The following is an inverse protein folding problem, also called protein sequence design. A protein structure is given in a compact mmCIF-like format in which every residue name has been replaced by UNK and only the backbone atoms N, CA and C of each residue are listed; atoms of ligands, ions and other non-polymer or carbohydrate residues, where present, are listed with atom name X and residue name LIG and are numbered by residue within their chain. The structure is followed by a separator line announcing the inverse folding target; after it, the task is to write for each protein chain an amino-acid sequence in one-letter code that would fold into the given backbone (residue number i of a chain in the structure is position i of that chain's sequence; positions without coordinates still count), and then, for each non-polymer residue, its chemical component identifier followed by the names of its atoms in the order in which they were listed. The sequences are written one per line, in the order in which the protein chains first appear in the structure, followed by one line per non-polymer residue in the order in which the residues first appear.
data_IF_964001191467
#
_entry.id   IF_964001191467
#
_cell.length_a   1.000
_cell.length_b   1.000
_cell.length_c   1.000
_cell.angle_alpha   90.00
_cell.angle_beta   90.00
_cell.angle_gamma   90.00
#
_symmetry.space_group_name_H-M   'P 1'
#
loop_
_entity.id
_entity.type
_entity.pdbx_description
1 polymer ?
#
# COMPACT_ATOMS: atom_id res chain seq x y z
N UNK A 1 22.86 4.16 -16.31
CA UNK A 1 22.34 3.11 -15.17
C UNK A 1 20.68 2.63 -15.99
N UNK A 2 20.58 1.57 -16.22
CA UNK A 2 19.21 1.78 -16.62
C UNK A 2 18.26 1.53 -14.94
N UNK A 3 17.17 2.05 -14.86
CA UNK A 3 16.39 2.18 -13.99
C UNK A 3 15.35 0.76 -13.59
N UNK A 4 15.38 0.30 -12.02
CA UNK A 4 14.11 -0.93 -12.12
C UNK A 4 12.94 0.05 -12.18
N UNK A 5 12.37 -0.31 -12.97
CA UNK A 5 10.96 0.47 -13.24
C UNK A 5 10.52 -1.22 -13.31
N UNK A 6 9.19 -1.78 -12.39
CA UNK A 6 7.96 -2.00 -12.73
C UNK A 6 6.79 -1.48 -13.11
N UNK A 7 6.89 -2.41 -14.45
CA UNK A 7 5.19 -1.55 -15.30
C UNK A 7 4.32 -2.14 -14.78
N UNK A 8 3.18 -1.32 -14.53
CA UNK A 8 1.78 -1.43 -14.18
C UNK A 8 0.82 -0.88 -15.45
N UNK A 9 -0.28 -1.86 -16.49
CA UNK A 9 -0.48 -0.86 -17.57
C UNK A 9 -2.09 -1.17 -16.60
N UNK A 10 -3.29 -0.72 -16.70
CA UNK A 10 -4.51 -0.70 -16.47
C UNK A 10 -4.84 -1.92 -17.47
N UNK A 11 -4.62 -1.59 -18.77
CA UNK A 11 -4.81 -2.36 -19.93
C UNK A 11 -4.49 -3.90 -19.92
N UNK A 12 -3.12 -3.84 -19.75
CA UNK A 12 -2.43 -4.53 -20.23
C UNK A 12 -2.30 -5.62 -18.64
N UNK A 13 -2.86 -5.49 -17.52
CA UNK A 13 -2.72 -6.46 -16.20
C UNK A 13 -3.96 -5.93 -15.84
N UNK A 14 -5.09 -6.05 -16.55
CA UNK A 14 -6.38 -5.92 -16.06
C UNK A 14 -6.90 -7.20 -14.97
N UNK A 15 -6.32 -7.97 -14.99
CA UNK A 15 -6.32 -9.20 -13.69
C UNK A 15 -6.47 -9.15 -12.36
N UNK A 16 -5.75 -7.28 -12.18
CA UNK A 16 -5.28 -6.71 -10.71
C UNK A 16 -5.46 -5.54 -10.61
N UNK A 17 -6.38 -4.74 -11.53
CA UNK A 17 -6.74 -4.04 -11.92
C UNK A 17 -7.00 -2.92 -10.67
N UNK A 18 -7.80 -3.59 -9.34
CA UNK A 18 -7.64 -2.90 -8.23
C UNK A 18 -6.52 -2.41 -7.07
N UNK A 19 -5.66 -3.42 -7.47
CA UNK A 19 -4.28 -2.99 -6.85
C UNK A 19 -3.06 -1.89 -7.70
N UNK A 20 -3.64 -1.90 -8.67
CA UNK A 20 -3.33 -0.90 -10.07
C UNK A 20 -3.44 0.65 -8.99
N UNK A 21 -5.10 0.45 -9.21
CA UNK A 21 -5.92 2.10 -8.83
C UNK A 21 -5.49 1.93 -7.14
N UNK A 22 -5.04 1.22 -6.51
CA UNK A 22 -4.75 1.55 -5.24
C UNK A 22 -3.25 2.18 -5.07
N UNK A 23 -2.27 1.95 -5.57
CA UNK A 23 -1.29 1.92 -5.71
C UNK A 23 -1.03 3.40 -6.62
N UNK A 24 -1.98 3.13 -7.58
CA UNK A 24 -2.04 4.87 -8.48
C UNK A 24 -2.53 5.89 -7.25
N UNK A 25 -3.76 5.35 -6.20
CA UNK A 25 -4.28 6.85 -5.49
C UNK A 25 -3.03 6.79 -3.98
N UNK A 26 -2.77 5.55 -3.64
CA UNK A 26 -1.19 5.72 -2.53
C UNK A 26 -0.29 7.05 -2.75
N UNK A 27 0.25 6.73 -4.09
CA UNK A 27 1.65 7.57 -4.88
C UNK A 27 1.00 8.95 -5.16
N UNK A 28 -0.41 8.92 -5.39
CA UNK A 28 -0.38 10.38 -6.28
C UNK A 28 -0.92 11.50 -4.78
N UNK A 29 -0.33 12.18 -4.59
CA UNK A 29 0.15 13.23 -3.59
C UNK A 29 -1.32 14.58 -4.05
N UNK A 30 -2.08 14.65 -4.83
CA UNK A 30 -3.27 15.32 -5.19
C UNK A 30 -4.44 14.73 -4.86
N UNK A 31 -4.33 13.44 -4.37
CA UNK A 31 -5.65 12.54 -4.28
C UNK A 31 -5.28 11.34 -2.74
N UNK A 32 -4.12 11.51 -2.14
CA UNK A 32 -3.71 10.53 -1.23
C UNK A 32 -4.07 10.69 -0.03
N UNK A 33 -4.62 12.02 0.40
CA UNK A 33 -5.24 12.48 1.51
C UNK A 33 -6.16 11.97 1.84
N UNK A 34 -7.23 11.47 1.25
CA UNK A 34 -8.16 10.06 1.45
C UNK A 34 -8.07 9.23 1.73
N UNK A 35 -6.97 8.51 1.57
CA UNK A 35 -6.42 7.15 1.36
C UNK A 35 -6.57 6.92 2.18
N UNK A 36 -6.62 5.68 3.39
CA UNK A 36 -6.95 5.56 4.20
C UNK A 36 -5.66 3.97 5.16
N UNK A 37 -5.32 4.01 6.39
CA UNK A 37 -5.31 5.17 7.20
C UNK A 37 -5.25 6.87 6.81
N UNK A 38 -6.29 7.66 7.28
CA UNK A 38 -5.85 9.56 6.81
C UNK A 38 -4.35 9.33 7.96
N UNK A 39 -3.61 10.02 7.05
CA UNK A 39 -2.37 10.80 7.96
C UNK A 39 -3.19 12.05 8.66
N UNK A 40 -3.18 12.75 9.64
CA UNK A 40 -4.02 14.02 10.09
C UNK A 40 -2.49 14.72 10.49
N UNK A 41 -2.85 15.82 10.87
CA UNK A 41 -2.36 17.59 11.31
C UNK A 41 -2.43 17.39 12.88
N UNK A 42 -1.96 18.46 13.18
CA UNK A 42 -2.23 19.00 14.73
C UNK A 42 -3.51 19.54 15.26
N UNK A 43 -4.49 19.45 14.09
CA UNK A 43 -5.48 19.64 13.72
C UNK A 43 -6.71 18.53 13.98
N UNK A 44 -6.25 17.43 13.21
CA UNK A 44 -6.94 16.34 13.32
C UNK A 44 -7.46 16.25 11.36
N UNK A 45 -6.62 17.31 10.79
CA UNK A 45 -7.04 17.54 9.14
C UNK A 45 -6.40 16.48 8.32
N UNK A 46 -7.25 15.51 7.73
CA UNK A 46 -6.26 15.12 6.42
C UNK A 46 -5.36 15.34 5.65
N UNK A 47 -3.90 15.02 5.65
CA UNK A 47 -2.80 15.39 5.26
C UNK A 47 -2.69 14.28 3.46
N UNK A 48 -1.75 14.97 2.58
CA UNK A 48 -1.60 14.62 1.84
C UNK A 48 0.01 13.50 2.16
N UNK A 49 -0.11 12.20 1.90
CA UNK A 49 1.32 11.26 2.36
C UNK A 49 2.31 11.16 1.19
N UNK A 50 3.45 11.18 1.81
CA UNK A 50 4.84 11.44 1.96
C UNK A 50 4.82 9.95 0.84
N UNK A 51 4.02 8.86 0.00
CA UNK A 51 4.30 7.84 -0.29
C UNK A 51 5.28 7.68 -1.75
N UNK A 52 6.30 6.88 -1.35
CA UNK A 52 7.61 6.59 -2.54
C UNK A 52 6.88 5.78 -3.55
N UNK A 53 7.64 5.59 -4.92
CA UNK A 53 7.27 4.61 -5.37
C UNK A 53 7.43 5.06 -6.75
N UNK A 54 6.38 6.00 -7.11
CA UNK A 54 6.28 6.76 -8.23
C UNK A 54 7.09 7.16 -8.79
N UNK A 55 7.55 6.83 -10.45
CA UNK A 55 8.24 6.82 -11.49
C UNK A 55 8.14 8.28 -11.96
N UNK A 56 6.87 8.66 -12.38
CA UNK A 56 6.88 9.65 -13.12
C UNK A 56 6.76 11.11 -12.32
N UNK A 57 7.86 11.24 -11.18
CA UNK A 57 7.68 12.27 -10.19
C UNK A 57 9.02 13.12 -11.03
N UNK A 58 9.31 14.32 -10.88
CA UNK A 58 10.38 14.92 -11.20
C UNK A 58 11.56 14.12 -11.07
N UNK A 59 12.49 14.47 -12.57
CA UNK A 59 13.50 13.58 -12.38
C UNK A 59 14.95 13.24 -11.05
N UNK A 60 14.72 15.07 -10.70
CA UNK A 60 15.49 15.51 -9.55
C UNK A 60 15.09 15.00 -8.31
N UNK A 61 13.95 14.80 -8.25
CA UNK A 61 13.09 13.97 -6.70
C UNK A 61 13.17 12.05 -6.97
N UNK A 62 13.46 11.60 -8.29
CA UNK A 62 12.80 10.36 -8.64
C UNK A 62 14.02 9.51 -7.27
N UNK A 63 15.43 9.72 -7.24
CA UNK A 63 16.53 8.65 -6.31
C UNK A 63 16.03 8.87 -4.84
N UNK A 64 15.25 10.17 -4.91
CA UNK A 64 14.94 9.89 -3.24
C UNK A 64 13.61 9.23 -2.97
N UNK A 65 12.40 9.22 -4.04
CA UNK A 65 11.24 8.58 -4.33
C UNK A 65 11.39 6.79 -4.42
N UNK A 66 12.78 6.39 -4.34
CA UNK A 66 12.61 5.08 -4.46
C UNK A 66 12.01 4.27 -4.09
N UNK A 67 11.40 3.18 -4.23
CA UNK A 67 11.40 1.51 -2.77
C UNK A 67 12.23 1.31 -3.13
N UNK A 68 12.65 0.57 -1.89
CA UNK A 68 14.16 -0.71 -1.91
C UNK A 68 13.24 -2.09 -1.26
N UNK A 69 13.40 -2.61 -2.27
CA UNK A 69 13.33 -3.93 -1.72
C UNK A 69 13.56 -4.83 -0.28
N UNK A 70 12.83 -5.38 0.42
CA UNK A 70 13.22 -5.99 1.68
C UNK A 70 13.60 -7.60 1.01
N UNK A 71 14.06 -8.39 1.82
CA UNK A 71 13.94 -9.51 1.84
C UNK A 71 13.94 -9.90 3.18
N UNK A 72 13.84 -9.59 4.01
CA UNK A 72 13.75 -9.48 5.50
C UNK A 72 11.93 -9.82 5.74
N UNK A 73 11.84 -11.27 6.16
CA UNK A 73 10.20 -11.47 6.57
C UNK A 73 9.97 -11.16 7.92
N UNK A 74 11.03 -11.07 9.31
CA UNK A 74 10.62 -10.19 10.31
C UNK A 74 10.27 -9.17 9.95
N UNK A 75 10.83 -7.93 9.09
CA UNK A 75 10.51 -6.67 9.00
C UNK A 75 8.68 -6.48 8.33
N UNK A 76 9.05 -7.74 7.26
CA UNK A 76 7.78 -7.64 6.14
C UNK A 76 6.73 -7.96 7.23
N UNK A 77 6.48 -8.91 8.37
CA UNK A 77 5.34 -8.83 9.20
C UNK A 77 5.14 -8.07 10.26
N UNK A 78 6.49 -7.51 10.45
CA UNK A 78 5.95 -6.09 11.27
C UNK A 78 5.48 -4.94 10.38
N UNK A 79 5.35 -4.84 9.35
CA UNK A 79 4.61 -4.17 8.26
C UNK A 79 3.70 -4.12 8.38
N UNK A 80 3.17 -6.03 8.01
CA UNK A 80 1.36 -6.56 8.37
C UNK A 80 1.07 -6.06 9.27
N UNK A 81 1.75 -6.57 10.60
CA UNK A 81 1.53 -6.16 11.97
C UNK A 81 0.87 -4.65 12.03
N UNK A 82 1.15 -3.83 11.48
CA UNK A 82 1.18 -2.66 11.50
C UNK A 82 -0.53 -1.92 11.63
N UNK A 83 -0.87 -2.57 10.27
CA UNK A 83 -2.25 -2.77 10.07
C UNK A 83 -3.08 -3.76 10.46
N UNK A 84 -3.20 -4.79 11.00
CA UNK A 84 -3.71 -6.06 11.86
C UNK A 84 -3.70 -5.73 12.65
N UNK A 85 -3.65 -4.46 13.51
CA UNK A 85 -3.65 -4.13 14.70
C UNK A 85 -5.18 -3.78 15.16
N UNK A 86 -5.60 -4.63 16.66
CA UNK A 86 -7.38 -4.46 16.67
C UNK A 86 -7.43 -2.79 16.92
N UNK A 87 -8.01 -2.54 16.53
CA UNK A 87 -8.82 -1.32 17.23
C UNK A 87 -10.00 -1.30 17.86
N UNK A 88 -10.13 -0.67 18.88
CA UNK A 88 -11.41 -0.44 19.74
C UNK A 88 -12.35 0.68 19.76
N UNK A 89 -13.37 0.83 19.83
CA UNK A 89 -14.12 1.93 19.56
C UNK A 89 -15.20 1.81 20.37
N UNK A 90 -16.02 3.38 20.72
CA UNK A 90 -17.29 3.18 21.17
C UNK A 90 -18.17 3.52 19.44
N UNK A 91 -19.63 2.37 20.25
CA UNK A 91 -20.23 2.63 18.62
C UNK A 91 -20.72 3.92 19.29
N UNK A 92 -21.38 4.60 18.86
CA UNK A 92 -21.82 5.91 18.98
C UNK A 92 -23.48 5.75 18.90
N UNK A 93 -24.22 4.91 19.05
CA UNK A 93 -25.42 4.37 18.74
C UNK A 93 -25.84 3.30 19.90
N UNK A 94 -25.06 2.56 20.19
CA UNK A 94 -25.34 1.46 21.39
C UNK A 94 -25.19 2.26 22.84
N UNK A 95 -23.23 2.95 22.49
CA UNK A 95 -22.75 3.46 23.60
C UNK A 95 -21.81 2.25 24.01
N UNK A 96 -21.37 1.14 22.94
CA UNK A 96 -21.14 -0.35 23.52
C UNK A 96 -19.64 -0.21 22.81
N UNK A 97 -18.65 -1.07 23.21
CA UNK A 97 -17.14 -0.91 23.14
C UNK A 97 -17.35 -2.23 21.23
N UNK A 98 -17.23 -1.50 20.54
CA UNK A 98 -16.77 -2.43 19.20
C UNK A 98 -15.53 -2.44 18.77
N UNK A 99 -14.90 -3.88 18.07
CA UNK A 99 -13.68 -4.26 18.40
C UNK A 99 -13.15 -4.53 16.52
N UNK A 100 -12.35 -3.91 16.35
CA UNK A 100 -11.82 -4.50 14.73
C UNK A 100 -10.79 -5.22 15.09
N UNK A 101 -10.76 -6.34 14.04
CA UNK A 101 -9.51 -6.62 14.03
C UNK A 101 -8.29 -6.55 13.01
N UNK A 102 -8.52 -5.78 11.94
CA UNK A 102 -7.77 -4.68 11.19
C UNK A 102 -8.02 -3.24 11.10
N UNK A 103 -7.35 -2.32 10.35
CA UNK A 103 -7.64 -1.37 9.80
C UNK A 103 -9.11 -1.17 8.58
N UNK A 104 -8.35 -2.54 7.69
CA UNK A 104 -9.98 -2.57 6.44
C UNK A 104 -11.25 -2.46 7.18
N UNK A 105 -11.28 -3.47 8.26
CA UNK A 105 -12.89 -3.68 9.41
C UNK A 105 -13.21 -2.15 9.75
N UNK A 106 -11.88 -1.30 9.62
CA UNK A 106 -12.34 -0.03 10.85
C UNK A 106 -12.59 0.87 9.80
N UNK A 107 -12.02 1.09 8.70
CA UNK A 107 -12.26 2.13 7.79
C UNK A 107 -13.38 2.50 6.86
N UNK A 108 -13.40 0.26 6.41
CA UNK A 108 -14.28 0.52 5.40
C UNK A 108 -15.13 -0.71 5.61
N UNK A 109 -15.27 -1.44 5.25
CA UNK A 109 -16.91 -2.73 6.07
C UNK A 109 -16.05 -3.26 6.94
N UNK A 110 -16.55 -3.73 7.67
CA UNK A 110 -16.32 -5.29 8.56
C UNK A 110 -16.40 -6.35 7.88
N UNK A 111 -17.03 -6.54 7.09
CA UNK A 111 -17.72 -7.94 6.16
C UNK A 111 -16.17 -8.18 4.72
N UNK A 112 -15.79 -6.70 4.47
CA UNK A 112 -15.08 -7.37 3.50
C UNK A 112 -14.35 -8.10 3.09
N UNK A 113 -13.78 -9.25 4.30
CA UNK A 113 -13.89 -10.37 4.26
C UNK A 113 -14.26 -11.67 3.46
N UNK A 114 -15.44 -11.03 3.80
CA UNK A 114 -16.56 -12.32 3.97
C UNK A 114 -17.15 -12.00 2.23
N UNK A 115 -17.03 -10.70 1.35
CA UNK A 115 -16.96 -10.71 0.01
C UNK A 115 -16.21 -10.88 -0.86
N UNK A 116 -15.18 -11.73 0.09
CA UNK A 116 -13.70 -12.38 -0.62
C UNK A 116 -12.80 -11.33 -1.17
N UNK A 117 -12.77 -10.07 -0.29
CA UNK A 117 -11.40 -9.00 -0.15
C UNK A 117 -10.73 -9.17 0.60
N UNK A 118 -9.30 -8.79 0.45
CA UNK A 118 -8.22 -8.65 1.05
C UNK A 118 -7.51 -7.51 1.42
N UNK A 119 -6.94 -7.10 2.60
CA UNK A 119 -6.56 -5.71 2.77
C UNK A 119 -5.22 -5.52 2.32
N UNK A 120 -5.46 -5.19 0.79
CA UNK A 120 -3.58 -4.61 0.52
C UNK A 120 -2.89 -3.78 1.29
N UNK A 121 -1.57 -3.56 1.00
CA UNK A 121 -1.13 -1.86 1.65
C UNK A 121 -0.44 -1.78 0.73
N UNK A 122 0.35 -0.47 1.20
CA UNK A 122 1.38 0.42 -0.16
C UNK A 122 1.68 1.19 0.94
N UNK A 123 3.34 1.37 1.15
CA UNK A 123 4.01 1.00 0.32
C UNK A 123 4.06 -0.86 0.62
N UNK A 124 4.78 -1.69 -0.08
CA UNK A 124 4.49 -3.03 -0.21
C UNK A 124 5.08 -3.60 1.49
N UNK A 125 4.78 -4.82 2.01
CA UNK A 125 5.72 -5.41 3.51
C UNK A 125 7.16 -5.91 2.51
N UNK A 126 7.19 -6.03 1.35
CA UNK A 126 8.24 -6.67 1.04
C UNK A 126 9.40 -5.49 0.30
N UNK A 127 9.21 -3.58 0.41
CA UNK A 127 9.72 -3.16 0.80
C UNK A 127 10.26 -2.59 2.62
N UNK A 128 11.15 -1.89 2.38
CA UNK A 128 11.54 -0.76 3.75
C UNK A 128 10.85 0.25 4.09
N UNK A 129 10.18 0.23 2.85
CA UNK A 129 8.97 1.69 3.42
C UNK A 129 8.07 1.40 3.63
N UNK A 130 7.70 -0.25 3.77
CA UNK A 130 6.54 -0.48 4.38
C UNK A 130 5.49 -0.09 5.60
N UNK A 131 4.76 -0.44 6.37
CA UNK A 131 3.84 0.35 7.04
C UNK A 131 4.63 1.06 8.28
N UNK A 132 5.41 -0.43 9.05
CA UNK A 132 5.93 -0.27 10.57
C UNK A 132 7.09 0.73 10.27
N UNK A 133 7.46 1.59 9.14
CA UNK A 133 8.60 2.66 9.06
C UNK A 133 7.97 3.58 8.12
N UNK A 134 6.76 3.56 7.43
CA UNK A 134 6.04 4.81 6.78
C UNK A 134 5.51 5.92 7.77
N UNK A 135 5.68 5.92 8.97
CA UNK A 135 5.20 7.11 10.29
C UNK A 135 3.81 7.30 9.88
N UNK A 136 2.89 6.23 9.44
CA UNK A 136 1.67 7.45 8.62
C UNK A 136 1.59 7.26 7.14
N UNK A 137 2.51 7.63 6.58
CA UNK A 137 2.49 7.67 5.37
C UNK A 137 2.09 6.50 4.27
N UNK A 138 1.35 5.28 4.69
CA UNK A 138 0.95 4.11 4.10
C UNK A 138 -0.56 4.43 3.89
N UNK A 139 -0.96 3.45 2.87
CA UNK A 139 -2.51 3.27 2.50
C UNK A 139 -2.58 1.98 2.84
N UNK A 140 -4.01 1.24 2.88
CA UNK A 140 -4.55 0.14 2.87
C UNK A 140 -6.08 0.64 2.13
N UNK A 141 -6.36 -1.17 1.55
CA UNK A 141 -7.39 -0.44 0.74
C UNK A 141 -8.19 -2.03 0.57
N UNK A 142 -9.39 -2.64 0.93
CA UNK A 142 -9.70 -4.19 0.08
C UNK A 142 -10.15 -4.24 -1.36
N UNK A 143 -9.21 -5.16 -1.35
CA UNK A 143 -9.65 -5.57 -3.02
C UNK A 143 -10.04 -6.63 -3.49
N UNK A 144 -10.26 -6.88 -4.21
CA UNK A 144 -10.71 -8.78 -4.72
C UNK A 144 -9.27 -9.78 -4.20
N UNK A 145 -9.32 -10.54 -3.60
CA UNK A 145 -8.76 -11.85 -3.38
C UNK A 145 -7.78 -12.25 -4.54
N UNK A 146 -8.76 -12.08 -5.49
CA UNK A 146 -7.84 -12.28 -7.10
C UNK A 146 -6.89 -11.33 -7.32
N UNK A 147 -7.64 -10.39 -7.46
CA UNK A 147 -6.66 -9.16 -7.92
C UNK A 147 -5.28 -8.95 -6.95
N UNK A 148 -5.33 -9.02 -5.40
CA UNK A 148 -4.49 -9.42 -4.82
C UNK A 148 -2.96 -10.14 -4.91
N UNK A 149 -3.54 -11.47 -4.92
CA UNK A 149 -2.87 -12.86 -5.16
C UNK A 149 -2.00 -12.28 -6.28
N UNK A 150 -2.78 -12.32 -7.75
CA UNK A 150 -2.33 -12.01 -8.92
C UNK A 150 -1.22 -11.01 -8.88
N UNK A 151 -1.22 -9.86 -8.14
CA UNK A 151 -0.39 -8.69 -7.96
C UNK A 151 0.65 -9.44 -7.18
N UNK A 152 0.44 -9.74 -6.56
CA UNK A 152 1.37 -9.87 -5.33
C UNK A 152 2.62 -11.37 -6.38
N UNK A 153 1.92 -11.79 -7.44
CA UNK A 153 2.82 -13.35 -7.86
C UNK A 153 3.52 -11.88 -8.83
N UNK A 154 2.68 -11.30 -9.74
CA UNK A 154 3.38 -10.28 -10.38
C UNK A 154 4.70 -9.11 -9.84
N UNK A 155 4.79 -9.18 -8.70
CA UNK A 155 5.75 -8.40 -8.09
C UNK A 155 6.93 -9.23 -8.03
N UNK A 156 6.38 -10.82 -7.00
CA UNK A 156 7.68 -11.58 -7.01
C UNK A 156 8.33 -12.18 -8.56
N UNK A 157 7.90 -12.16 -9.59
CA UNK A 157 7.96 -12.20 -10.89
C UNK A 157 9.26 -11.10 -11.50
N UNK A 158 8.86 -9.96 -11.03
CA UNK A 158 9.72 -8.75 -11.14
C UNK A 158 10.51 -8.75 -10.60
N UNK A 159 10.52 -9.39 -9.28
CA UNK A 159 11.66 -9.29 -8.36
C UNK A 159 12.68 -10.34 -9.12
N UNK A 160 12.55 -11.37 -9.58
CA UNK A 160 12.92 -12.34 -10.01
C UNK A 160 13.54 -12.13 -11.31
N UNK A 161 13.01 -11.72 -11.69
CA UNK A 161 13.27 -11.24 -13.98
C UNK A 161 14.34 -10.74 -13.83
N UNK A 162 14.39 -9.32 -12.93
CA UNK A 162 14.93 -7.72 -13.11
C UNK A 162 16.35 -8.34 -11.83
N UNK A 163 16.25 -9.03 -10.35
CA UNK A 163 17.26 -9.62 -9.87
C UNK A 163 16.89 -8.36 -8.81
N UNK A 164 15.71 -7.81 -8.42
CA UNK A 164 15.81 -6.88 -7.29
C UNK A 164 16.15 -7.68 -6.78
N UNK A 165 17.42 -6.73 -5.64
CA UNK A 165 17.59 -7.67 -4.26
C UNK A 165 17.54 -7.08 -2.97
N UNK A 166 17.66 -7.22 -1.75
CA UNK A 166 17.45 -6.65 -0.72
C UNK A 166 18.14 -5.21 -0.86
N UNK A 167 17.40 -3.99 -0.61
CA UNK A 167 18.11 -2.51 -0.31
C UNK A 167 17.95 -2.48 -2.24
N UNK A 168 17.54 -3.41 -2.64
CA UNK A 168 17.70 -2.66 -4.53
C UNK A 168 16.79 -1.57 -4.97
N UNK A 169 16.71 -0.73 -5.58
CA UNK A 169 16.25 0.45 -5.64
C UNK A 169 15.20 0.16 -7.19
N UNK A 170 13.60 0.35 -6.58
CA UNK A 170 12.85 0.54 -7.70
C UNK A 170 11.26 1.09 -7.60
N UNK A 171 10.78 1.50 -8.60
CA UNK A 171 10.18 2.13 -8.79
C UNK A 171 8.49 1.83 -9.11
N UNK A 172 7.71 2.32 -9.48
CA UNK A 172 6.62 1.49 -10.15
C UNK A 172 6.05 2.65 -11.36
N UNK A 173 5.61 2.46 -12.48
CA UNK A 173 5.26 3.36 -13.34
C UNK A 173 3.60 2.81 -13.87
N UNK A 174 2.61 3.43 -13.40
CA UNK A 174 1.25 3.03 -13.96
C UNK A 174 1.01 3.89 -14.95
N UNK A 175 -0.09 3.04 -16.37
CA UNK A 175 -0.06 3.13 -17.60
C UNK A 175 -1.47 2.99 -17.60
N UNK A 176 -2.51 3.52 -18.40
CA UNK A 176 -3.54 3.08 -18.85
C UNK A 176 -3.66 2.00 -19.79
#
# INVERSE_FOLDING_TARGET
MASNVLPMSRSKNANFVEAINHNANAMNRSVNATTKPPLLDSAGRPMAKNSPGNWDVDWKKRRANALHRSTDTKLANKHRATFWKKITKTDPNTGQPVTYTNCCQYYFDRSYADKGQECDEFPFASTKEGASNANGHYSVRPIAHQDNNDHGDYIKAFYRIYRIGNGTRFWIRITN
#
